data_IF_925483173209
#
_entry.id   IF_925483173209
#
_cell.length_a   1.000
_cell.length_b   1.000
_cell.length_c   1.000
_cell.angle_alpha   90.00
_cell.angle_beta   90.00
_cell.angle_gamma   90.00
#
_symmetry.space_group_name_H-M   'P 1'
#
loop_
_entity.id
_entity.type
_entity.pdbx_description
1 polymer ?
#
# COMPACT_ATOMS: atom_id res chain seq x y z
N UNK A 1 21.27 11.67 -23.00
CA UNK A 1 20.41 10.49 -22.16
C UNK A 1 21.52 9.74 -21.23
N UNK A 2 21.77 9.96 -20.63
CA UNK A 2 22.12 9.04 -19.51
C UNK A 2 21.93 8.01 -18.63
N UNK A 3 22.56 7.11 -19.20
CA UNK A 3 22.03 5.48 -18.77
C UNK A 3 22.00 5.26 -17.22
N UNK A 4 21.23 6.07 -16.45
CA UNK A 4 21.79 5.89 -14.85
C UNK A 4 20.29 5.64 -14.09
N UNK A 5 19.42 4.94 -14.29
CA UNK A 5 18.53 4.41 -12.75
C UNK A 5 18.10 3.32 -13.10
N UNK A 6 19.67 2.15 -13.08
CA UNK A 6 19.52 0.54 -13.03
C UNK A 6 19.26 0.19 -11.64
N UNK A 7 18.27 -0.17 -10.90
CA UNK A 7 18.66 -1.05 -9.49
C UNK A 7 19.03 -2.57 -9.67
N UNK A 8 20.10 -2.82 -9.20
CA UNK A 8 20.32 -4.14 -9.75
C UNK A 8 20.14 -4.65 -8.24
N UNK A 9 19.26 -5.71 -7.72
CA UNK A 9 19.31 -6.67 -6.93
C UNK A 9 20.23 -7.95 -6.60
N UNK A 10 21.33 -7.63 -5.87
CA UNK A 10 22.45 -8.73 -5.61
C UNK A 10 22.24 -9.54 -4.69
N UNK A 11 21.44 -9.41 -3.44
CA UNK A 11 21.11 -10.40 -2.70
C UNK A 11 20.03 -10.41 -1.79
N UNK A 12 19.40 -10.96 -1.03
CA UNK A 12 18.28 -11.23 -0.11
C UNK A 12 17.03 -11.51 -0.19
N UNK A 13 16.11 -11.04 0.30
CA UNK A 13 14.37 -11.57 0.01
C UNK A 13 14.24 -10.02 -0.03
N UNK A 14 13.19 -9.97 -1.10
CA UNK A 14 12.49 -8.69 -1.60
C UNK A 14 11.77 -8.31 -0.25
N UNK A 15 12.45 -6.45 0.11
CA UNK A 15 11.70 -6.20 1.25
C UNK A 15 9.96 -6.18 1.28
N UNK A 16 9.61 -5.97 2.31
CA UNK A 16 8.31 -6.06 2.57
C UNK A 16 7.99 -5.33 4.04
N UNK A 17 6.90 -4.65 4.56
CA UNK A 17 6.89 -4.36 5.30
C UNK A 17 4.96 -4.97 6.59
N UNK A 18 4.87 -5.20 7.29
CA UNK A 18 3.38 -5.54 7.34
C UNK A 18 2.68 -5.03 7.83
N UNK A 19 1.11 -4.64 7.31
CA UNK A 19 0.00 -4.32 7.71
C UNK A 19 -1.33 -4.29 8.11
N UNK A 20 -2.07 -4.56 9.14
CA UNK A 20 -2.89 -5.37 9.42
C UNK A 20 -3.06 -6.89 8.79
N UNK A 21 -1.62 -7.86 9.24
CA UNK A 21 -1.41 -9.19 9.33
C UNK A 21 -1.16 -9.16 7.51
N UNK A 22 -1.41 -8.27 6.63
CA UNK A 22 -1.02 -8.06 5.18
C UNK A 22 0.97 -7.84 5.17
N UNK A 23 0.99 -8.80 3.82
CA UNK A 23 2.57 -8.08 3.42
C UNK A 23 2.43 -7.72 2.52
N UNK A 24 3.23 -6.29 2.32
CA UNK A 24 3.26 -5.57 1.35
C UNK A 24 5.13 -5.21 0.96
N UNK A 25 5.12 -5.83 -0.20
CA UNK A 25 6.71 -5.75 -0.51
C UNK A 25 6.76 -4.20 -1.32
N UNK A 26 7.98 -3.63 -1.16
CA UNK A 26 8.40 -1.96 -1.93
C UNK A 26 9.40 -2.13 -2.95
N UNK A 27 9.43 -1.25 -3.77
CA UNK A 27 11.08 -0.79 -4.01
C UNK A 27 11.56 0.12 -3.21
N UNK A 28 12.94 0.01 -3.03
CA UNK A 28 13.60 1.44 -2.58
C UNK A 28 13.27 2.87 -3.11
N UNK A 29 12.31 2.95 -3.85
CA UNK A 29 12.00 4.06 -4.41
C UNK A 29 10.82 4.41 -3.94
N UNK A 30 9.90 3.43 -3.71
CA UNK A 30 8.65 3.62 -3.40
C UNK A 30 8.82 4.27 -2.60
N UNK A 31 7.40 4.89 -1.97
CA UNK A 31 7.16 6.01 -0.62
C UNK A 31 6.70 4.81 0.57
N UNK A 32 7.64 4.61 1.69
CA UNK A 32 6.54 4.47 3.28
C UNK A 32 6.71 4.70 3.81
N UNK A 33 5.97 4.54 5.30
CA UNK A 33 5.68 5.20 6.35
C UNK A 33 6.90 4.96 7.67
N UNK A 34 7.42 6.20 7.50
CA UNK A 34 9.01 5.77 8.38
C UNK A 34 8.75 5.18 10.00
N UNK A 35 7.37 4.91 10.22
CA UNK A 35 7.05 5.04 11.55
C UNK A 35 5.76 3.79 11.59
N UNK A 36 6.71 2.44 11.83
CA UNK A 36 5.76 1.52 11.12
C UNK A 36 4.72 1.11 12.57
N UNK A 37 4.93 1.28 13.50
CA UNK A 37 3.80 1.50 14.97
C UNK A 37 2.67 2.65 14.90
N UNK A 38 3.02 3.72 14.52
CA UNK A 38 2.58 4.71 14.28
C UNK A 38 1.83 4.31 12.71
N UNK A 39 2.10 3.96 12.00
CA UNK A 39 1.20 3.93 10.76
C UNK A 39 0.33 2.54 10.77
N UNK A 40 0.59 1.50 11.86
CA UNK A 40 -0.54 0.90 12.07
C UNK A 40 -1.67 1.22 12.99
N UNK A 41 -1.68 2.48 13.94
CA UNK A 41 -2.49 2.37 14.90
C UNK A 41 -3.36 3.70 13.56
N UNK A 42 -2.46 4.40 12.79
CA UNK A 42 -3.31 5.32 11.66
C UNK A 42 -4.43 4.67 11.00
N UNK A 43 -3.80 3.31 10.34
CA UNK A 43 -4.67 2.25 9.10
C UNK A 43 -5.91 1.44 10.71
N UNK A 44 -5.74 1.37 11.46
CA UNK A 44 -6.50 0.54 12.98
C UNK A 44 -7.39 2.37 12.90
N UNK A 45 -7.33 2.50 13.31
CA UNK A 45 -8.21 4.26 13.24
C UNK A 45 -8.77 4.36 12.55
N UNK A 46 -8.57 4.63 10.83
CA UNK A 46 -9.32 4.58 10.12
C UNK A 46 -10.13 3.70 9.65
N UNK A 47 -10.08 2.31 9.82
CA UNK A 47 -10.18 1.27 9.61
C UNK A 47 -11.73 1.33 10.63
N UNK A 48 -11.23 1.93 12.14
CA UNK A 48 -12.43 1.89 13.12
C UNK A 48 -13.50 3.06 12.37
N UNK A 49 -12.75 3.96 12.10
CA UNK A 49 -14.08 5.28 11.55
C UNK A 49 -14.70 5.32 10.93
N UNK A 50 -14.36 4.63 9.97
CA UNK A 50 -14.71 3.92 8.71
C UNK A 50 -15.77 3.14 8.59
N UNK A 51 -15.36 2.34 9.66
CA UNK A 51 -17.60 1.43 9.60
C UNK A 51 -17.92 0.70 8.76
N UNK A 52 -16.79 -0.25 8.17
CA UNK A 52 -17.26 -0.92 7.17
C UNK A 52 -17.87 -2.04 7.18
N UNK A 53 -18.74 -1.84 5.83
CA UNK A 53 -19.45 -3.20 6.24
C UNK A 53 -19.17 -4.06 4.39
N UNK A 54 -19.49 -5.16 4.61
CA UNK A 54 -18.99 -6.04 3.02
C UNK A 54 -19.83 -5.53 2.28
N UNK A 55 -20.99 -4.32 2.02
CA UNK A 55 -21.55 -3.64 0.97
C UNK A 55 -21.34 -2.18 0.60
N UNK A 56 -20.02 -1.76 1.35
CA UNK A 56 -19.48 -0.77 0.94
C UNK A 56 -18.48 -0.79 0.25
N UNK A 57 -18.81 0.52 -1.03
CA UNK A 57 -17.92 0.79 -1.82
C UNK A 57 -17.21 2.24 -1.67
N UNK A 58 -15.75 2.02 -1.47
CA UNK A 58 -14.30 2.75 -1.23
C UNK A 58 -13.50 3.42 -1.95
N UNK A 59 -13.64 4.91 -1.90
CA UNK A 59 -12.20 5.18 -3.36
C UNK A 59 -11.16 6.08 -2.17
N UNK A 60 -10.28 5.43 -2.22
CA UNK A 60 -9.14 5.83 -1.50
C UNK A 60 -8.07 6.29 -2.47
N UNK A 61 -7.72 8.13 -2.15
CA UNK A 61 -6.89 8.85 -2.90
C UNK A 61 -5.76 8.94 -2.93
N UNK A 62 -5.23 9.21 -3.46
CA UNK A 62 -3.35 9.29 -2.98
C UNK A 62 -2.83 7.98 -2.32
N UNK A 63 -3.05 6.64 -2.76
CA UNK A 63 -3.31 5.84 -2.28
C UNK A 63 -2.02 4.95 -1.88
N UNK A 64 -0.95 5.50 -2.79
CA UNK A 64 0.00 5.04 -2.76
C UNK A 64 0.05 3.53 -3.71
N UNK A 65 0.81 2.73 -2.54
CA UNK A 65 1.61 1.07 -2.96
C UNK A 65 0.05 0.65 -2.43
N UNK A 66 -0.83 1.24 -1.57
CA UNK A 66 -1.83 0.50 -1.20
C UNK A 66 -2.12 0.33 0.49
N UNK A 67 -1.39 1.13 0.95
CA UNK A 67 -1.33 1.06 2.60
C UNK A 67 -2.52 1.21 3.60
N UNK A 68 -3.92 2.05 2.61
CA UNK A 68 -4.96 1.75 3.36
C UNK A 68 -5.84 0.69 2.70
N UNK A 69 -5.74 1.22 0.92
CA UNK A 69 -6.39 0.61 0.23
C UNK A 69 -6.78 -0.96 0.70
N UNK A 70 -5.45 -1.55 0.84
CA UNK A 70 -5.71 -3.46 0.84
C UNK A 70 -6.40 -3.71 2.53
N UNK A 71 -6.14 -2.75 3.40
CA UNK A 71 -6.61 -3.26 4.55
C UNK A 71 -8.31 -2.80 4.49
N UNK A 72 -8.74 -1.91 3.61
CA UNK A 72 -10.08 -1.47 3.82
C UNK A 72 -10.69 -2.73 2.87
N UNK A 73 -10.19 -3.51 1.68
CA UNK A 73 -10.37 -4.13 0.86
C UNK A 73 -10.99 -5.42 1.50
N UNK A 74 -10.06 -6.19 2.38
CA UNK A 74 -10.76 -6.97 3.65
C UNK A 74 -11.64 -7.11 4.33
N UNK A 75 -12.37 -5.73 4.58
CA UNK A 75 -13.55 -5.43 5.35
C UNK A 75 -14.78 -4.93 3.86
N UNK A 76 -14.29 -4.41 2.63
CA UNK A 76 -15.12 -3.85 1.85
C UNK A 76 -15.64 -4.42 1.06
N UNK A 77 -16.80 -4.40 -0.01
CA UNK A 77 -17.38 -5.08 -1.20
C UNK A 77 -16.14 -4.49 -2.28
N UNK A 78 -15.85 -3.27 -2.02
CA UNK A 78 -14.72 -2.88 -3.19
C UNK A 78 -13.96 -1.90 -2.87
N UNK A 79 -12.76 -2.15 -3.24
CA UNK A 79 -12.30 -0.71 -3.15
C UNK A 79 -11.14 -0.25 -4.35
N UNK A 80 -11.09 1.36 -4.49
CA UNK A 80 -11.27 1.79 -6.03
C UNK A 80 -9.83 2.27 -5.55
N UNK A 81 -8.39 2.48 -5.75
CA UNK A 81 -7.05 3.29 -5.31
C UNK A 81 -6.86 4.21 -6.49
N UNK A 82 -6.43 5.52 -6.30
CA UNK A 82 -5.95 6.35 -7.23
C UNK A 82 -4.97 7.29 -6.82
N UNK A 83 -3.67 7.08 -7.67
CA UNK A 83 -2.37 7.22 -7.31
C UNK A 83 -1.44 7.61 -8.69
N UNK A 84 -1.24 9.16 -8.49
CA UNK A 84 -0.23 10.30 -9.38
C UNK A 84 0.91 9.39 -9.79
N UNK A 85 1.09 8.57 -9.27
CA UNK A 85 2.76 8.10 -9.58
C UNK A 85 3.34 6.22 -10.13
N UNK A 86 3.15 6.20 -10.98
CA UNK A 86 2.79 5.11 -11.82
C UNK A 86 3.49 3.56 -11.38
N UNK A 87 4.93 4.18 -11.08
CA UNK A 87 5.34 3.06 -10.49
C UNK A 87 4.78 2.52 -9.20
N UNK A 88 3.98 3.18 -7.91
CA UNK A 88 3.52 2.95 -7.21
C UNK A 88 1.98 2.58 -7.19
N UNK A 89 1.38 2.66 -8.36
CA UNK A 89 -0.02 2.20 -9.18
C UNK A 89 0.58 0.46 -9.36
N UNK A 90 2.00 0.13 -10.34
CA UNK A 90 2.31 -1.14 -10.56
C UNK A 90 2.96 -1.67 -8.99
N UNK A 91 3.36 -1.36 -8.45
CA UNK A 91 3.67 -1.88 -6.78
C UNK A 91 2.13 -2.35 -6.23
N UNK A 92 1.43 -1.78 -6.28
CA UNK A 92 0.17 -1.81 -5.74
C UNK A 92 -0.58 -2.87 -6.31
N UNK A 93 -0.92 -2.96 -7.87
CA UNK A 93 -1.46 -4.16 -8.45
C UNK A 93 -1.07 -5.46 -8.47
N UNK A 94 0.23 -5.48 -7.83
CA UNK A 94 0.94 -7.28 -7.45
C UNK A 94 1.12 -7.34 -6.41
N UNK A 95 0.23 -6.87 -5.49
CA UNK A 95 -0.35 -7.21 -3.92
C UNK A 95 -1.70 -7.70 -4.08
N UNK A 96 -2.80 -7.56 -5.27
CA UNK A 96 -3.74 -8.32 -5.38
C UNK A 96 -4.22 -9.74 -5.69
#
# INVERSE_FOLDING_TARGET
MTSENHIEHLCGERPYYQIQGLKLHFSIRDFIQVNATLNEKMVEKALEWLELSNQDRVLDLFCGMGNFTLPIAERAKSVVGVEGVEPMVQQAERMR
#
